data_IF_040638548316
#
_entry.id   IF_040638548316
#
_cell.length_a   1.000
_cell.length_b   1.000
_cell.length_c   1.000
_cell.angle_alpha   90.00
_cell.angle_beta   90.00
_cell.angle_gamma   90.00
#
_symmetry.space_group_name_H-M   'P 1'
#
loop_
_entity.id
_entity.type
_entity.pdbx_description
1 polymer ?
#
# COMPACT_ATOMS: atom_id res chain seq x y z
N UNK A 1 4.96 0.83 26.60
CA UNK A 1 5.73 2.56 26.89
C UNK A 1 5.22 3.24 25.84
N UNK A 2 4.73 4.68 26.53
CA UNK A 2 4.00 5.92 25.81
C UNK A 2 4.89 6.32 25.17
N UNK A 3 4.45 6.58 24.07
CA UNK A 3 5.44 7.35 22.67
C UNK A 3 5.83 8.37 23.18
N UNK A 4 6.97 9.56 23.06
CA UNK A 4 6.67 10.98 23.43
C UNK A 4 6.79 11.85 22.71
N UNK A 5 5.54 12.58 23.47
CA UNK A 5 4.86 13.73 22.74
C UNK A 5 5.56 14.50 22.80
N UNK A 6 5.60 15.79 21.91
CA UNK A 6 6.23 16.64 21.59
C UNK A 6 5.11 18.08 20.70
N UNK A 7 4.54 19.21 21.45
CA UNK A 7 3.92 20.24 21.24
C UNK A 7 4.55 21.01 20.16
N UNK A 8 3.71 20.98 19.00
CA UNK A 8 4.14 22.08 17.89
C UNK A 8 2.88 23.38 17.62
N UNK A 9 3.61 24.16 16.93
CA UNK A 9 2.53 25.46 17.06
C UNK A 9 2.14 25.21 15.01
N UNK A 10 1.71 24.79 14.45
CA UNK A 10 0.89 25.12 13.44
C UNK A 10 0.00 26.06 12.82
N UNK A 11 -0.10 26.24 11.68
CA UNK A 11 -1.00 27.91 11.30
C UNK A 11 -1.48 27.09 10.40
N UNK A 12 -2.68 27.03 10.40
CA UNK A 12 -4.11 26.75 9.36
C UNK A 12 -4.74 28.02 9.10
N UNK A 13 -5.12 27.17 7.98
CA UNK A 13 -6.34 28.61 6.79
C UNK A 13 -7.56 28.51 7.97
N UNK A 14 -8.41 29.65 8.46
CA UNK A 14 -9.54 29.31 8.71
C UNK A 14 -10.57 28.53 8.44
N UNK A 15 -10.28 28.69 6.90
CA UNK A 15 -11.48 27.86 6.03
C UNK A 15 -11.02 26.17 6.55
N UNK A 16 -9.98 25.91 6.36
CA UNK A 16 -9.76 24.54 6.92
C UNK A 16 -10.16 23.66 8.66
N UNK A 17 -9.90 24.77 9.77
CA UNK A 17 -9.85 24.63 10.76
C UNK A 17 -11.58 24.71 11.17
N UNK A 18 -12.96 25.82 10.37
CA UNK A 18 -14.03 25.65 10.68
C UNK A 18 -14.51 24.41 10.02
N UNK A 19 -13.99 23.70 8.36
CA UNK A 19 -14.76 22.55 8.44
C UNK A 19 -14.41 21.13 9.13
N UNK A 20 -12.93 21.18 9.59
CA UNK A 20 -12.41 20.42 10.93
C UNK A 20 -13.26 20.49 11.97
N UNK A 21 -13.89 21.46 12.30
CA UNK A 21 -15.01 21.67 13.47
C UNK A 21 -16.20 21.26 13.48
N UNK A 22 -16.54 21.18 12.25
CA UNK A 22 -17.91 21.00 11.87
C UNK A 22 -18.04 19.27 11.81
N UNK A 23 -17.48 18.74 10.92
CA UNK A 23 -16.74 17.50 10.56
C UNK A 23 -16.34 16.57 11.86
N UNK A 24 -15.22 17.35 12.60
CA UNK A 24 -14.39 16.03 13.28
C UNK A 24 -14.71 16.70 15.02
N UNK A 25 -15.94 15.89 15.63
CA UNK A 25 -15.87 16.21 17.22
C UNK A 25 -14.37 16.56 17.99
N UNK A 26 -14.77 17.57 19.00
CA UNK A 26 -13.68 18.18 19.45
C UNK A 26 -11.84 16.99 20.29
N UNK A 27 -12.34 16.07 20.84
CA UNK A 27 -11.95 15.14 21.60
C UNK A 27 -11.10 14.65 20.05
N UNK A 28 -11.50 14.54 19.41
CA UNK A 28 -11.05 13.25 17.94
C UNK A 28 -10.11 14.42 17.39
N UNK A 29 -9.96 15.60 17.19
CA UNK A 29 -9.28 16.77 16.18
C UNK A 29 -7.92 15.99 15.84
N UNK A 30 -7.34 15.99 17.31
CA UNK A 30 -5.51 15.72 17.36
C UNK A 30 -5.51 14.39 16.44
N UNK A 31 -6.30 13.25 17.14
CA UNK A 31 -6.42 12.26 16.38
C UNK A 31 -6.14 12.30 14.81
N UNK A 32 -7.42 12.71 14.58
CA UNK A 32 -7.84 12.47 13.14
C UNK A 32 -6.14 13.47 12.60
N UNK A 33 -5.99 14.57 12.98
CA UNK A 33 -4.90 15.31 12.10
C UNK A 33 -3.60 14.59 12.39
N UNK A 34 -3.45 13.72 13.14
CA UNK A 34 -2.04 12.60 13.13
C UNK A 34 -2.00 11.84 12.31
N UNK A 35 -2.99 10.81 11.88
CA UNK A 35 -3.67 10.23 11.47
C UNK A 35 -3.71 10.34 9.67
N UNK A 36 -4.35 11.67 9.49
CA UNK A 36 -4.38 12.21 8.42
C UNK A 36 -2.28 12.79 7.88
N UNK A 37 -1.55 12.98 8.72
CA UNK A 37 -0.62 13.23 8.37
C UNK A 37 0.18 11.94 8.24
N UNK A 38 0.01 11.25 9.04
CA UNK A 38 0.41 9.62 8.97
C UNK A 38 0.34 8.94 7.26
N UNK A 39 -0.63 9.12 7.10
CA UNK A 39 -1.26 8.57 5.69
C UNK A 39 -0.26 9.41 4.72
N UNK A 40 0.06 10.75 4.80
CA UNK A 40 0.48 12.02 3.52
C UNK A 40 1.70 11.19 4.06
N UNK A 41 2.44 11.25 4.74
CA UNK A 41 3.86 10.90 5.49
C UNK A 41 4.09 9.54 4.63
N UNK A 42 3.20 8.15 4.66
CA UNK A 42 3.46 6.99 4.06
C UNK A 42 3.75 7.35 2.55
N UNK A 43 2.23 8.08 2.13
CA UNK A 43 2.68 8.52 0.58
C UNK A 43 3.04 8.96 0.06
N UNK A 44 4.02 10.53 0.80
CA UNK A 44 5.48 10.52 0.46
C UNK A 44 6.77 9.89 0.20
N UNK A 45 6.89 8.85 1.41
CA UNK A 45 8.03 8.33 1.28
C UNK A 45 7.43 7.02 0.18
N UNK A 46 6.48 6.15 -0.25
CA UNK A 46 6.15 5.66 -1.34
C UNK A 46 6.67 6.36 -2.24
N UNK A 47 6.26 7.25 -2.78
CA UNK A 47 6.85 8.42 -3.77
C UNK A 47 8.13 8.50 -4.11
N UNK A 48 8.43 9.22 -3.23
CA UNK A 48 9.95 9.09 -2.87
C UNK A 48 10.98 7.49 -3.80
N UNK A 49 10.57 6.67 -2.67
CA UNK A 49 10.62 5.05 -3.58
C UNK A 49 10.70 5.04 -4.72
N UNK A 50 9.65 5.22 -5.31
CA UNK A 50 9.09 4.87 -6.99
C UNK A 50 10.15 5.60 -7.37
N UNK A 51 10.11 7.03 -7.11
CA UNK A 51 11.37 8.35 -8.41
C UNK A 51 12.87 7.53 -7.99
N UNK A 52 13.02 6.93 -6.91
CA UNK A 52 14.27 6.10 -7.06
C UNK A 52 14.37 5.06 -7.70
N UNK A 53 13.72 3.90 -7.54
CA UNK A 53 13.13 3.13 -8.70
C UNK A 53 13.53 3.55 -10.04
N UNK A 54 12.59 4.34 -9.98
CA UNK A 54 12.22 4.98 -12.04
C UNK A 54 14.00 5.02 -11.93
N UNK A 55 15.17 5.49 -11.24
CA UNK A 55 16.14 5.80 -11.93
C UNK A 55 17.14 4.73 -11.23
N UNK A 56 17.02 3.78 -10.31
CA UNK A 56 18.03 2.43 -9.99
C UNK A 56 17.27 1.59 -10.11
N UNK A 57 16.20 1.02 -10.71
CA UNK A 57 15.73 0.18 -10.69
C UNK A 57 15.87 -1.17 -10.22
N UNK A 58 15.26 -1.66 -9.36
CA UNK A 58 15.89 -2.78 -7.90
C UNK A 58 16.08 -4.18 -8.80
N UNK A 59 15.74 -3.86 -9.83
CA UNK A 59 15.30 -5.25 -10.67
C UNK A 59 16.07 -5.29 -12.37
N UNK A 60 16.76 -6.56 -12.55
CA UNK A 60 17.19 -5.86 -13.97
C UNK A 60 16.46 -7.11 -14.79
N UNK A 61 16.42 -7.61 -15.99
CA UNK A 61 16.10 -8.56 -16.88
C UNK A 61 16.98 -9.13 -16.69
N UNK A 62 18.22 -9.07 -16.41
CA UNK A 62 19.90 -10.00 -16.35
C UNK A 62 19.43 -10.56 -15.08
N UNK A 63 19.16 -10.15 -13.74
CA UNK A 63 18.71 -11.31 -12.75
C UNK A 63 17.53 -11.95 -12.39
N UNK A 64 16.41 -11.49 -13.80
CA UNK A 64 15.25 -12.15 -13.70
C UNK A 64 14.78 -12.86 -14.81
N UNK A 65 15.89 -13.48 -15.80
CA UNK A 65 15.05 -13.74 -17.27
C UNK A 65 14.20 -14.23 -17.32
N UNK A 66 13.17 -14.91 -16.34
CA UNK A 66 12.24 -15.67 -16.36
C UNK A 66 10.96 -14.51 -16.27
N UNK A 67 11.39 -13.65 -16.21
CA UNK A 67 10.01 -12.15 -15.66
C UNK A 67 10.15 -11.19 -17.02
N UNK A 68 11.10 -11.16 -18.15
CA UNK A 68 10.86 -10.79 -19.30
C UNK A 68 9.56 -10.27 -19.91
N UNK A 69 9.41 -11.42 -20.61
CA UNK A 69 8.02 -11.31 -21.56
C UNK A 69 6.87 -11.66 -20.92
N UNK A 70 5.82 -11.43 -21.00
CA UNK A 70 4.75 -12.14 -20.73
C UNK A 70 4.10 -13.41 -20.38
N UNK A 71 4.86 -14.37 -21.30
CA UNK A 71 5.10 -15.48 -21.73
C UNK A 71 6.28 -16.00 -20.21
N UNK A 72 7.00 -15.77 -19.98
CA UNK A 72 8.11 -15.96 -19.03
C UNK A 72 7.82 -15.38 -17.92
N UNK A 73 6.88 -14.50 -17.28
CA UNK A 73 5.81 -14.43 -16.15
C UNK A 73 4.68 -15.37 -16.43
N UNK A 74 4.11 -15.81 -17.17
CA UNK A 74 2.96 -16.37 -16.99
C UNK A 74 3.71 -17.93 -16.68
N UNK A 75 4.99 -18.68 -17.14
CA UNK A 75 5.10 -19.72 -16.28
C UNK A 75 5.97 -19.38 -15.57
N UNK A 76 6.66 -18.40 -14.81
CA UNK A 76 7.26 -18.63 -13.65
C UNK A 76 6.41 -18.55 -12.55
N UNK A 77 4.76 -17.86 -12.89
CA UNK A 77 3.78 -17.64 -11.97
C UNK A 77 2.85 -19.25 -11.62
N UNK A 78 2.78 -19.91 -13.18
CA UNK A 78 2.15 -21.18 -13.29
C UNK A 78 2.89 -22.21 -12.29
N UNK A 79 4.49 -22.19 -12.33
CA UNK A 79 5.58 -23.05 -11.14
C UNK A 79 5.52 -22.92 -9.96
N UNK A 80 5.12 -21.39 -9.48
CA UNK A 80 4.83 -21.20 -7.72
C UNK A 80 3.55 -21.52 -7.87
N UNK A 81 2.50 -21.83 -8.73
CA UNK A 81 1.30 -22.05 -8.09
C UNK A 81 0.68 -23.33 -7.84
N UNK A 82 1.81 -24.18 -8.91
CA UNK A 82 2.22 -25.90 -8.92
C UNK A 82 3.23 -26.42 -7.79
N UNK A 83 4.28 -25.34 -7.31
CA UNK A 83 4.16 -25.68 -6.25
C UNK A 83 4.12 -25.35 -4.75
N UNK A 84 3.19 -24.03 -4.61
CA UNK A 84 2.76 -23.66 -3.39
C UNK A 84 1.43 -24.70 -3.13
N UNK A 85 0.43 -25.06 -4.41
CA UNK A 85 -0.67 -25.34 -4.10
C UNK A 85 -0.54 -26.46 -4.00
N UNK A 86 -1.57 -27.44 -3.44
CA UNK A 86 -1.70 -29.00 -3.27
C UNK A 86 -3.15 -29.04 -3.82
N UNK A 87 -3.65 -28.45 -4.65
CA UNK A 87 -4.79 -28.20 -5.03
C UNK A 87 -4.90 -27.54 -6.86
N UNK A 88 -5.76 -28.09 -7.69
CA UNK A 88 -6.24 -27.57 -9.07
C UNK A 88 -6.75 -26.34 -8.78
N UNK A 89 -6.23 -25.20 -9.96
CA UNK A 89 -7.33 -24.35 -10.09
C UNK A 89 -8.56 -24.52 -10.35
N UNK A 90 -8.93 -25.52 -10.98
CA UNK A 90 -10.31 -26.27 -11.16
C UNK A 90 -10.57 -26.43 -10.10
N UNK A 91 -10.15 -27.12 -9.16
CA UNK A 91 -11.09 -27.53 -8.30
C UNK A 91 -11.54 -26.19 -7.40
N UNK A 92 -10.33 -25.37 -7.23
CA UNK A 92 -11.01 -23.95 -6.29
C UNK A 92 -12.01 -22.88 -6.96
N UNK A 93 -12.32 -23.37 -8.57
CA UNK A 93 -13.20 -22.60 -9.47
C UNK A 93 -14.72 -23.35 -9.51
N UNK A 94 -14.36 -24.54 -9.17
CA UNK A 94 -15.97 -25.25 -9.03
C UNK A 94 -16.08 -25.28 -7.71
N UNK A 95 -15.48 -25.08 -6.71
CA UNK A 95 -15.96 -24.52 -5.24
C UNK A 95 -16.69 -23.58 -5.01
N UNK A 96 -16.21 -22.20 -6.06
CA UNK A 96 -16.71 -21.41 -6.23
C UNK A 96 -17.94 -20.86 -6.62
N UNK A 97 -18.21 -22.08 -7.15
CA UNK A 97 -19.15 -21.79 -8.63
C UNK A 97 -20.25 -22.51 -7.77
N UNK A 98 -19.93 -24.07 -6.79
CA UNK A 98 -21.21 -24.40 -5.72
C UNK A 98 -21.38 -23.64 -4.61
N UNK A 99 -20.71 -22.49 -4.36
CA UNK A 99 -21.10 -22.22 -3.24
C UNK A 99 -21.45 -20.68 -3.43
N UNK A 100 -21.89 -20.54 -4.82
CA UNK A 100 -22.98 -18.92 -5.51
C UNK A 100 -24.17 -19.31 -5.26
#
# INVERSE_FOLDING_TARGET
MGEEVRRISVIFPVSVLEELRRCVPPRERSRFIVEARERALRQRRLAEVLEGLCREPAWSDEDHPGLITVGDVNRYVRRLQEAWMPRSWDEILEEARQNG
#
